data_IF_276540154241
#
_entry.id   IF_276540154241
#
_cell.length_a   1.000
_cell.length_b   1.000
_cell.length_c   1.000
_cell.angle_alpha   90.00
_cell.angle_beta   90.00
_cell.angle_gamma   90.00
#
_symmetry.space_group_name_H-M   'P 1'
#
loop_
_entity.id
_entity.type
_entity.pdbx_description
1 polymer ?
#
# COMPACT_ATOMS: atom_id res chain seq x y z
N UNK A 1 12.38 -33.82 7.50
CA UNK A 1 12.76 -32.69 7.99
C UNK A 1 12.35 -31.91 6.85
N UNK A 2 12.94 -31.25 5.54
CA UNK A 2 12.62 -30.02 4.56
C UNK A 2 11.26 -29.88 4.34
N UNK A 3 10.51 -30.74 4.40
CA UNK A 3 8.53 -30.69 4.33
C UNK A 3 7.97 -29.74 5.10
N UNK A 4 8.53 -30.48 6.76
CA UNK A 4 7.73 -30.07 7.89
C UNK A 4 8.65 -28.91 7.64
N UNK A 5 9.92 -27.93 7.89
CA UNK A 5 10.51 -26.69 7.98
C UNK A 5 9.79 -25.93 6.71
N UNK A 6 9.57 -26.44 5.68
CA UNK A 6 8.30 -25.58 4.71
C UNK A 6 7.76 -25.30 4.81
N UNK A 7 6.52 -26.39 5.72
CA UNK A 7 5.15 -26.27 5.91
C UNK A 7 5.25 -25.36 7.70
N UNK A 8 6.10 -25.09 7.71
CA UNK A 8 6.41 -24.47 8.99
C UNK A 8 6.85 -22.72 8.82
N UNK A 9 7.36 -22.69 8.07
CA UNK A 9 7.66 -21.49 7.54
C UNK A 9 6.73 -20.58 6.83
N UNK A 10 5.61 -21.36 5.90
CA UNK A 10 4.51 -21.13 5.08
C UNK A 10 3.34 -20.30 6.07
N UNK A 11 3.26 -21.41 6.99
CA UNK A 11 2.45 -20.98 8.67
C UNK A 11 2.84 -19.77 9.22
N UNK A 12 4.26 -19.71 9.47
CA UNK A 12 4.90 -18.10 10.20
C UNK A 12 4.26 -17.48 9.36
N UNK A 13 4.63 -17.42 8.15
CA UNK A 13 4.54 -16.12 7.20
C UNK A 13 2.46 -15.95 6.48
N UNK A 14 2.07 -16.47 6.77
CA UNK A 14 0.84 -16.33 6.99
C UNK A 14 0.56 -15.79 8.01
N UNK A 15 0.85 -16.00 9.37
CA UNK A 15 0.25 -15.05 10.22
C UNK A 15 1.06 -13.69 10.60
N UNK A 16 1.62 -13.73 9.57
CA UNK A 16 2.61 -11.77 9.49
C UNK A 16 3.82 -12.18 10.37
N UNK A 17 4.24 -13.40 10.65
CA UNK A 17 5.33 -13.59 11.43
C UNK A 17 6.72 -14.24 10.60
N UNK A 18 6.99 -13.93 9.48
CA UNK A 18 8.08 -14.63 8.18
C UNK A 18 9.04 -14.43 8.97
N UNK A 19 9.70 -15.41 8.55
CA UNK A 19 11.09 -15.17 9.29
C UNK A 19 12.82 -15.11 8.38
N UNK A 20 13.50 -14.15 9.01
CA UNK A 20 14.24 -13.70 7.66
C UNK A 20 15.48 -14.80 7.70
N UNK A 21 15.90 -14.59 6.07
CA UNK A 21 16.99 -16.17 5.68
C UNK A 21 17.51 -16.36 6.64
N UNK A 22 18.25 -15.61 6.93
CA UNK A 22 19.27 -15.97 8.19
C UNK A 22 18.56 -16.59 9.66
N UNK A 23 17.94 -16.24 9.90
CA UNK A 23 16.46 -16.81 11.31
C UNK A 23 15.95 -18.46 10.42
N UNK A 24 15.73 -18.42 9.10
CA UNK A 24 15.56 -19.77 8.60
C UNK A 24 16.66 -20.60 8.60
N UNK A 25 17.66 -20.11 8.15
CA UNK A 25 18.68 -21.07 8.33
C UNK A 25 19.50 -21.77 9.43
N UNK A 26 19.47 -20.89 10.41
CA UNK A 26 19.59 -21.25 12.00
C UNK A 26 18.47 -22.25 12.34
N UNK A 27 17.32 -21.95 12.15
CA UNK A 27 16.06 -22.79 12.30
C UNK A 27 16.25 -24.39 12.22
N UNK A 28 17.17 -24.51 10.43
CA UNK A 28 16.87 -25.71 9.86
C UNK A 28 18.44 -25.88 10.90
N UNK A 29 19.59 -25.62 11.14
CA UNK A 29 20.02 -26.38 11.95
C UNK A 29 19.91 -26.42 13.67
N UNK A 30 19.07 -25.77 14.28
CA UNK A 30 18.42 -26.23 15.49
C UNK A 30 17.53 -27.65 15.17
N UNK A 31 16.64 -27.52 14.04
CA UNK A 31 16.00 -28.83 13.91
C UNK A 31 16.60 -29.89 13.30
N UNK A 32 17.66 -29.59 12.72
CA UNK A 32 18.43 -30.97 12.39
C UNK A 32 19.21 -31.51 13.92
N UNK A 33 19.98 -30.68 14.38
CA UNK A 33 20.45 -31.13 15.66
C UNK A 33 19.58 -31.90 16.39
N UNK A 34 18.55 -31.61 16.98
CA UNK A 34 17.58 -31.81 17.66
C UNK A 34 16.84 -33.10 17.25
N UNK A 35 16.73 -33.17 15.91
CA UNK A 35 16.79 -35.03 15.00
C UNK A 35 17.64 -35.51 14.78
N UNK A 36 18.92 -35.53 15.46
CA UNK A 36 20.14 -36.39 15.36
C UNK A 36 20.46 -36.65 13.84
N UNK A 37 20.24 -35.38 12.97
CA UNK A 37 20.47 -35.13 11.45
C UNK A 37 22.12 -35.05 11.01
N UNK A 38 22.71 -36.14 10.57
CA UNK A 38 24.13 -35.56 10.64
C UNK A 38 23.92 -34.35 9.19
N UNK A 39 24.77 -33.06 9.77
CA UNK A 39 25.35 -31.71 9.23
C UNK A 39 26.78 -31.65 8.99
N UNK A 40 26.73 -30.93 8.16
CA UNK A 40 27.89 -30.77 7.64
C UNK A 40 28.90 -29.78 8.46
N UNK A 41 30.46 -29.83 8.94
CA UNK A 41 30.96 -28.87 10.11
C UNK A 41 31.21 -27.94 10.08
N UNK A 42 30.53 -27.37 8.62
CA UNK A 42 30.70 -25.79 8.51
C UNK A 42 29.33 -25.17 8.97
N UNK A 43 28.23 -26.37 9.12
CA UNK A 43 27.00 -25.62 9.81
C UNK A 43 26.90 -25.52 11.23
N UNK A 44 27.90 -26.41 12.43
CA UNK A 44 28.07 -26.49 13.80
C UNK A 44 28.97 -25.82 13.92
N UNK A 45 30.23 -25.51 13.41
CA UNK A 45 30.90 -23.90 13.42
C UNK A 45 30.21 -22.69 13.18
N UNK A 46 29.03 -22.47 13.26
CA UNK A 46 28.82 -21.17 12.13
C UNK A 46 26.92 -21.59 13.27
N UNK A 47 26.69 -22.44 13.80
CA UNK A 47 25.45 -22.93 14.07
C UNK A 47 24.02 -22.34 12.92
N UNK A 48 24.79 -22.50 12.20
CA UNK A 48 23.59 -21.90 10.72
C UNK A 48 23.60 -22.48 9.13
N UNK A 49 22.55 -23.06 8.80
CA UNK A 49 22.58 -23.84 7.50
C UNK A 49 23.69 -22.68 6.34
N UNK A 50 24.28 -23.69 5.47
CA UNK A 50 24.74 -22.98 4.59
C UNK A 50 24.07 -22.55 3.38
N UNK A 51 24.43 -21.26 2.84
CA UNK A 51 24.13 -20.36 1.92
C UNK A 51 23.53 -21.36 0.69
N UNK A 52 24.32 -22.00 0.08
CA UNK A 52 24.14 -22.84 -0.99
C UNK A 52 22.94 -23.73 -0.49
N UNK A 53 23.09 -24.82 0.71
CA UNK A 53 21.92 -25.23 0.88
C UNK A 53 20.42 -24.37 0.83
N UNK A 54 20.68 -23.35 1.83
CA UNK A 54 19.44 -22.40 1.55
C UNK A 54 18.74 -22.37 0.06
N UNK A 55 19.81 -21.71 -0.78
CA UNK A 55 19.11 -21.37 -2.22
C UNK A 55 18.54 -23.00 -2.58
N UNK A 56 19.45 -24.10 -2.69
CA UNK A 56 18.77 -25.21 -2.89
C UNK A 56 17.53 -25.60 -2.21
N UNK A 57 17.14 -25.58 -1.22
CA UNK A 57 16.25 -25.78 -0.44
C UNK A 57 14.93 -24.98 -0.59
N UNK A 58 15.04 -23.47 -1.12
CA UNK A 58 14.15 -22.81 -1.52
C UNK A 58 13.64 -22.98 -2.79
N UNK A 59 14.51 -23.78 -3.30
CA UNK A 59 13.99 -24.11 -5.14
C UNK A 59 13.48 -25.75 -5.10
N UNK A 60 14.16 -26.38 -4.39
CA UNK A 60 13.23 -27.60 -4.15
C UNK A 60 12.02 -27.53 -3.47
N UNK A 61 11.84 -26.74 -2.79
CA UNK A 61 10.47 -26.44 -1.81
C UNK A 61 9.51 -25.10 -2.66
N UNK A 62 9.78 -24.95 -3.68
CA UNK A 62 9.17 -23.98 -4.42
C UNK A 62 9.07 -22.63 -3.19
N UNK A 63 10.00 -22.31 -2.80
CA UNK A 63 9.64 -21.26 -1.63
C UNK A 63 10.83 -19.70 -2.26
N UNK A 64 10.52 -18.76 -2.04
CA UNK A 64 11.01 -17.52 -2.28
C UNK A 64 11.44 -16.52 -1.77
N UNK A 65 12.50 -15.44 -1.45
CA UNK A 65 12.60 -14.66 -0.87
C UNK A 65 11.84 -13.81 -1.26
N UNK A 66 10.71 -12.83 -0.48
CA UNK A 66 9.64 -11.85 -0.44
C UNK A 66 10.59 -10.34 0.59
N UNK A 67 9.82 -9.01 -0.07
CA UNK A 67 9.96 -8.25 1.00
C UNK A 67 8.26 -8.06 1.40
N UNK A 68 8.07 -8.31 2.72
CA UNK A 68 6.58 -8.36 3.46
C UNK A 68 5.79 -6.29 3.16
N UNK A 69 4.80 -6.58 2.63
CA UNK A 69 4.39 -5.06 2.89
C UNK A 69 4.02 -4.94 4.47
N UNK A 70 4.47 -3.73 4.36
CA UNK A 70 4.08 -3.20 6.01
C UNK A 70 2.41 -3.25 6.03
N UNK A 71 2.15 -3.85 7.14
CA UNK A 71 0.87 -4.47 7.46
C UNK A 71 1.04 -3.81 9.17
N UNK A 72 0.11 -2.52 9.22
CA UNK A 72 -0.59 -2.45 10.48
C UNK A 72 -1.57 -3.49 11.36
N UNK A 73 -1.24 -3.53 12.74
CA UNK A 73 -2.15 -4.86 13.40
C UNK A 73 -3.42 -4.74 12.98
N UNK A 74 -3.53 -3.10 12.88
CA UNK A 74 -5.55 -2.68 12.97
C UNK A 74 -5.85 -3.24 11.32
N UNK A 75 -5.03 -2.96 10.63
CA UNK A 75 -5.65 -3.65 9.07
C UNK A 75 -5.45 -5.01 9.15
N UNK A 76 -4.26 -5.91 9.97
CA UNK A 76 -4.24 -7.69 9.56
C UNK A 76 -5.65 -7.98 10.56
N UNK A 77 -5.86 -7.15 11.72
CA UNK A 77 -7.11 -7.80 12.56
C UNK A 77 -8.67 -7.54 11.82
N UNK A 78 -8.36 -6.30 11.18
CA UNK A 78 -9.79 -5.84 10.81
C UNK A 78 -9.87 -6.81 9.20
N UNK A 79 -9.14 -7.12 8.83
CA UNK A 79 -8.77 -7.69 7.24
C UNK A 79 -8.75 -9.20 7.37
N UNK A 80 -10.04 -9.88 8.43
CA UNK A 80 -10.46 -11.37 8.59
C UNK A 80 -11.27 -11.76 7.60
N UNK A 81 -11.31 -13.28 7.66
CA UNK A 81 -12.47 -13.96 6.87
C UNK A 81 -14.09 -13.20 7.72
N UNK A 82 -13.98 -12.96 8.97
CA UNK A 82 -15.02 -13.16 9.96
C UNK A 82 -15.56 -11.72 9.98
N UNK A 83 -14.63 -10.45 10.05
CA UNK A 83 -15.07 -9.15 9.73
C UNK A 83 -15.16 -9.13 8.29
N UNK A 84 -14.21 -9.07 7.47
CA UNK A 84 -14.78 -9.12 5.71
C UNK A 84 -16.23 -9.37 5.82
N UNK A 85 -16.80 -10.92 6.20
CA UNK A 85 -18.22 -11.44 5.53
C UNK A 85 -19.12 -10.43 6.74
N UNK A 86 -18.99 -10.07 8.25
CA UNK A 86 -20.07 -9.22 8.71
C UNK A 86 -19.91 -8.09 7.73
N UNK A 87 -19.14 -7.28 7.46
CA UNK A 87 -19.03 -5.93 6.69
C UNK A 87 -20.04 -6.45 5.40
N UNK A 88 -19.62 -7.30 4.11
CA UNK A 88 -20.25 -7.62 3.26
C UNK A 88 -22.01 -8.32 3.65
N UNK A 89 -22.14 -8.64 4.67
CA UNK A 89 -23.55 -8.66 5.04
C UNK A 89 -24.36 -7.84 5.47
N UNK A 90 -23.70 -6.55 6.11
CA UNK A 90 -24.26 -5.66 6.45
C UNK A 90 -24.08 -4.57 4.80
N UNK A 91 -23.50 -4.15 4.10
CA UNK A 91 -23.59 -3.98 2.84
C UNK A 91 -24.62 -4.52 2.34
N UNK A 92 -24.94 -5.92 2.12
CA UNK A 92 -26.08 -6.62 1.21
C UNK A 92 -27.08 -5.98 1.65
N UNK A 93 -27.25 -6.36 2.98
CA UNK A 93 -28.82 -5.96 3.90
C UNK A 93 -29.26 -4.13 4.04
N UNK A 94 -28.05 -3.46 3.43
CA UNK A 94 -28.21 -1.91 3.59
C UNK A 94 -28.63 -1.89 1.54
N UNK A 95 -28.05 -2.36 0.60
CA UNK A 95 -28.18 -2.53 -0.69
C UNK A 95 -29.62 -2.72 -1.10
N UNK A 96 -30.24 -3.85 -0.44
CA UNK A 96 -31.19 -4.51 -0.32
C UNK A 96 -32.62 -3.66 0.06
N UNK A 97 -32.35 -2.56 1.00
CA UNK A 97 -33.31 -1.96 1.71
C UNK A 97 -33.67 -0.84 0.88
N UNK A 98 -32.81 0.04 0.70
CA UNK A 98 -32.94 1.32 0.04
C UNK A 98 -32.58 1.26 -1.86
N UNK A 99 -32.09 0.34 -2.49
CA UNK A 99 -31.73 -0.45 -3.77
C UNK A 99 -31.06 0.91 -4.57
N UNK A 100 -30.15 1.40 -3.75
CA UNK A 100 -29.31 2.38 -4.25
C UNK A 100 -28.83 2.02 -5.94
N UNK A 101 -29.13 3.11 -6.90
CA UNK A 101 -28.90 3.23 -8.09
C UNK A 101 -27.59 3.50 -8.14
N UNK A 102 -26.73 2.95 -9.59
CA UNK A 102 -25.34 3.11 -9.59
C UNK A 102 -25.24 4.71 -9.48
N UNK A 103 -25.31 5.30 -9.52
CA UNK A 103 -25.13 7.24 -9.87
C UNK A 103 -25.24 7.57 -8.39
N UNK A 104 -25.96 6.91 -7.22
CA UNK A 104 -25.72 6.92 -6.06
C UNK A 104 -24.55 6.66 -5.24
N UNK A 105 -23.80 5.73 -5.84
CA UNK A 105 -22.77 4.63 -4.96
C UNK A 105 -21.30 5.81 -5.55
N UNK A 106 -20.51 5.90 -4.60
CA UNK A 106 -19.25 6.98 -4.91
C UNK A 106 -18.46 6.14 -4.11
N UNK A 107 -17.43 6.12 -5.14
CA UNK A 107 -15.77 5.61 -4.42
C UNK A 107 -15.19 6.80 -4.31
N UNK A 108 -14.70 6.66 -3.30
CA UNK A 108 -13.49 8.04 -2.59
C UNK A 108 -12.39 7.93 -2.44
N UNK A 109 -11.21 8.20 -2.87
CA UNK A 109 -9.97 8.05 -3.11
C UNK A 109 -9.27 8.80 -2.94
N UNK A 110 -8.00 8.76 -2.10
CA UNK A 110 -7.26 10.03 -2.34
C UNK A 110 -5.97 9.21 -3.18
N UNK A 111 -4.90 10.31 -4.04
CA UNK A 111 -3.95 10.32 -4.70
C UNK A 111 -2.82 11.26 -4.69
N UNK A 112 -1.55 10.88 -4.24
CA UNK A 112 -0.41 12.06 -4.02
C UNK A 112 -0.06 12.13 -5.52
N UNK A 113 0.35 13.58 -6.30
CA UNK A 113 0.61 14.01 -7.28
C UNK A 113 2.01 14.56 -7.02
N UNK A 114 2.59 14.84 -7.65
CA UNK A 114 3.92 15.62 -7.85
C UNK A 114 4.17 16.50 -8.68
N UNK A 115 4.54 17.62 -8.41
CA UNK A 115 4.57 18.55 -9.46
C UNK A 115 5.98 18.99 -10.03
N UNK A 116 6.52 17.85 -9.82
CA UNK A 116 8.13 17.93 -10.84
C UNK A 116 7.68 16.48 -11.23
N UNK A 117 8.00 16.62 -13.20
CA UNK A 117 8.34 15.55 -13.51
C UNK A 117 9.41 14.58 -13.52
N UNK A 118 8.93 13.12 -13.61
CA UNK A 118 10.28 11.81 -13.33
C UNK A 118 11.07 12.15 -14.86
N UNK A 119 12.41 12.15 -14.67
CA UNK A 119 13.06 12.37 -16.08
C UNK A 119 13.13 11.02 -16.55
N UNK A 120 12.53 10.83 -18.04
CA UNK A 120 12.60 9.86 -19.25
C UNK A 120 14.26 8.78 -18.83
N UNK A 121 13.90 7.70 -18.25
CA UNK A 121 15.61 6.93 -19.13
C UNK A 121 16.46 7.45 -19.95
N UNK A 122 17.50 7.70 -19.88
CA UNK A 122 18.52 8.13 -21.04
C UNK A 122 19.81 7.14 -21.07
N UNK A 123 19.82 6.87 -22.33
CA UNK A 123 21.10 6.08 -22.98
C UNK A 123 22.61 6.71 -22.61
N UNK A 124 22.90 6.09 -21.93
CA UNK A 124 24.68 6.61 -21.12
C UNK A 124 25.71 5.01 -21.04
N UNK A 125 27.05 5.37 -20.63
CA UNK A 125 27.83 4.71 -20.82
C UNK A 125 27.63 3.51 -19.82
N UNK A 126 28.23 2.19 -20.25
CA UNK A 126 27.58 1.09 -19.24
C UNK A 126 28.66 1.35 -17.85
N UNK A 127 28.09 1.26 -16.66
CA UNK A 127 29.05 1.35 -15.49
C UNK A 127 28.87 2.79 -14.68
N UNK A 128 28.77 3.84 -16.00
CA UNK A 128 28.11 5.19 -15.18
C UNK A 128 27.54 5.34 -14.26
N UNK A 129 27.51 5.75 -12.84
CA UNK A 129 26.99 5.96 -11.63
C UNK A 129 26.37 7.53 -11.63
N UNK A 130 26.90 7.97 -12.17
CA UNK A 130 25.54 9.35 -11.93
C UNK A 130 25.48 10.19 -13.26
N UNK A 131 24.01 10.19 -13.49
CA UNK A 131 24.03 10.63 -14.99
C UNK A 131 22.83 11.42 -14.29
N UNK A 132 22.84 12.78 -14.72
CA UNK A 132 22.10 14.06 -14.50
C UNK A 132 20.66 14.37 -15.85
N UNK A 133 19.63 14.57 -15.34
CA UNK A 133 18.62 15.08 -16.21
C UNK A 133 18.57 16.76 -15.86
N UNK A 134 18.19 17.84 -16.91
CA UNK A 134 17.37 18.86 -16.49
C UNK A 134 16.23 18.09 -15.93
N UNK A 135 15.63 19.02 -15.05
CA UNK A 135 14.07 18.62 -14.63
C UNK A 135 14.20 20.22 -14.01
N UNK A 136 12.59 20.64 -14.08
CA UNK A 136 12.04 21.73 -13.44
C UNK A 136 12.35 22.29 -11.73
N UNK A 137 12.86 21.37 -11.21
CA UNK A 137 13.17 21.50 -9.47
C UNK A 137 13.58 19.96 -9.26
N UNK A 138 14.58 20.36 -8.39
CA UNK A 138 15.24 18.68 -7.78
C UNK A 138 14.26 18.10 -6.57
N UNK A 139 13.29 18.26 -6.11
CA UNK A 139 12.34 17.72 -5.72
C UNK A 139 11.08 18.44 -5.67
N UNK A 140 10.32 17.79 -6.11
CA UNK A 140 8.45 18.15 -6.44
C UNK A 140 7.49 18.23 -5.16
N UNK A 141 6.78 19.37 -5.00
CA UNK A 141 5.97 19.16 -3.54
C UNK A 141 4.76 18.25 -4.38
N UNK A 142 4.26 17.13 -3.31
CA UNK A 142 3.39 15.96 -2.79
C UNK A 142 2.05 16.95 -2.89
N UNK A 143 1.37 17.23 -4.50
CA UNK A 143 -0.05 17.67 -3.93
C UNK A 143 -1.45 16.66 -3.72
N UNK A 144 -2.01 16.31 -2.82
CA UNK A 144 -3.21 15.39 -2.57
C UNK A 144 -3.56 15.87 -3.26
N UNK A 145 -5.08 14.96 -4.03
CA UNK A 145 -5.74 14.89 -4.83
C UNK A 145 -6.98 13.89 -4.73
N UNK A 146 -8.22 14.66 -4.12
CA UNK A 146 -9.14 13.53 -3.62
C UNK A 146 -9.96 13.79 -5.09
N UNK A 147 -10.75 12.37 -5.85
CA UNK A 147 -11.41 12.23 -6.23
C UNK A 147 -12.16 11.44 -5.56
N UNK A 148 -13.60 11.50 -6.40
CA UNK A 148 -14.99 10.75 -6.21
C UNK A 148 -15.76 10.27 -7.88
N UNK A 149 -15.95 9.14 -7.89
CA UNK A 149 -16.48 8.23 -9.34
C UNK A 149 -17.56 7.44 -8.35
N UNK A 150 -18.84 7.67 -8.97
CA UNK A 150 -19.84 6.88 -9.21
C UNK A 150 -20.21 5.74 -9.75
N UNK A 151 -20.56 4.76 -9.18
CA UNK A 151 -21.03 3.32 -9.82
C UNK A 151 -21.08 3.36 -11.43
N UNK A 152 -21.69 4.21 -11.76
CA UNK A 152 -22.41 4.83 -13.50
C UNK A 152 -21.09 5.57 -13.86
N UNK A 153 -19.97 5.82 -13.40
CA UNK A 153 -18.88 6.15 -14.46
C UNK A 153 -18.88 7.67 -14.48
N UNK A 154 -19.77 8.65 -13.53
CA UNK A 154 -19.50 9.70 -13.31
C UNK A 154 -18.61 10.33 -12.54
N UNK A 155 -18.00 11.25 -12.64
CA UNK A 155 -16.52 11.89 -11.27
C UNK A 155 -16.60 13.12 -10.96
N UNK A 156 -16.73 13.41 -9.85
CA UNK A 156 -17.12 15.08 -9.38
C UNK A 156 -15.59 15.47 -9.53
N UNK A 157 -15.82 16.62 -9.85
CA UNK A 157 -14.74 17.36 -10.07
C UNK A 157 -13.47 17.51 -8.68
N UNK A 158 -12.37 17.26 -8.82
CA UNK A 158 -11.53 16.77 -8.23
C UNK A 158 -11.25 18.11 -6.58
N UNK A 159 -11.03 17.70 -5.59
CA UNK A 159 -10.39 18.61 -4.88
C UNK A 159 -8.59 18.27 -4.54
N UNK A 160 -8.14 19.37 -4.44
CA UNK A 160 -7.03 19.66 -4.24
C UNK A 160 -6.40 20.04 -2.99
N UNK A 161 -5.42 19.26 -2.32
CA UNK A 161 -5.07 19.38 -0.80
C UNK A 161 -3.32 20.02 -1.31
N UNK A 162 -2.98 20.96 -0.61
CA UNK A 162 -1.37 22.07 -1.45
C UNK A 162 -0.98 21.97 0.17
N UNK A 163 0.32 21.67 0.28
CA UNK A 163 1.23 21.17 1.30
C UNK A 163 1.79 23.26 1.75
N UNK A 164 0.73 23.52 2.26
CA UNK A 164 1.19 25.17 2.28
C UNK A 164 0.28 25.83 3.70
N UNK A 165 0.84 26.55 4.32
CA UNK A 165 0.11 27.02 5.42
C UNK A 165 -0.73 27.93 4.92
N UNK A 166 -1.08 28.54 3.99
CA UNK A 166 -2.01 29.79 3.51
C UNK A 166 -1.85 29.06 1.85
N UNK A 167 -3.54 29.10 1.58
CA UNK A 167 -4.08 29.25 0.06
C UNK A 167 -3.43 30.21 -0.11
N UNK A 168 -4.03 29.70 -1.68
CA UNK A 168 -3.67 31.36 -2.79
C UNK A 168 -4.38 30.57 -4.23
N UNK A 169 -4.99 31.75 -4.45
CA UNK A 169 -6.01 31.44 -5.87
C UNK A 169 -4.91 30.90 -7.14
N UNK A 170 -3.86 31.72 -7.12
CA UNK A 170 -3.01 30.73 -8.09
C UNK A 170 -2.88 29.13 -8.30
N UNK A 171 -3.33 28.85 -6.87
CA UNK A 171 -2.69 27.21 -7.05
C UNK A 171 -3.81 26.57 -7.99
N UNK A 172 -4.79 26.98 -8.39
CA UNK A 172 -6.30 26.68 -9.00
C UNK A 172 -6.11 26.90 -10.86
N UNK A 173 -4.93 27.46 -11.09
CA UNK A 173 -5.08 28.29 -11.98
C UNK A 173 -4.67 27.38 -13.15
N UNK A 174 -5.62 26.82 -14.26
CA UNK A 174 -5.58 25.22 -15.10
C UNK A 174 -6.10 24.33 -14.35
N UNK A 175 -6.54 24.36 -13.14
CA UNK A 175 -7.93 23.23 -12.52
C UNK A 175 -9.06 22.87 -13.45
N UNK A 176 -9.73 21.76 -13.49
CA UNK A 176 -10.62 21.45 -14.01
C UNK A 176 -11.59 22.03 -13.73
N UNK A 177 -12.38 22.38 -14.01
CA UNK A 177 -13.69 23.66 -13.60
C UNK A 177 -14.61 23.11 -12.54
N UNK A 178 -15.17 23.11 -11.87
CA UNK A 178 -15.86 23.12 -10.44
C UNK A 178 -14.50 22.00 -9.29
N UNK A 179 -13.33 22.34 -9.81
CA UNK A 179 -12.73 21.89 -8.66
C UNK A 179 -12.62 22.72 -7.52
N UNK A 180 -11.99 21.98 -6.36
CA UNK A 180 -11.80 23.08 -4.91
C UNK A 180 -10.04 22.52 -4.94
N UNK A 181 -9.83 24.09 -3.96
CA UNK A 181 -8.55 24.17 -3.29
C UNK A 181 -9.08 24.13 -2.34
N UNK A 182 -7.72 23.81 -1.37
CA UNK A 182 -7.97 23.87 0.11
C UNK A 182 -6.20 23.10 0.50
N UNK A 183 -5.84 23.55 1.82
CA UNK A 183 -4.25 23.59 2.03
C UNK A 183 -4.21 23.34 3.91
N UNK A 184 -3.25 22.23 3.73
CA UNK A 184 -2.87 21.58 4.37
C UNK A 184 -0.99 22.07 5.11
N UNK A 185 -0.79 21.53 6.14
CA UNK A 185 0.89 21.77 6.36
C UNK A 185 1.13 21.41 5.79
N UNK A 186 1.30 19.89 5.85
CA UNK A 186 1.48 18.78 5.32
C UNK A 186 1.25 18.31 3.73
N UNK A 187 0.14 18.69 2.91
CA UNK A 187 -0.34 18.51 1.96
C UNK A 187 -0.72 17.25 1.99
N UNK A 188 -1.60 16.61 3.16
CA UNK A 188 -2.53 15.35 3.58
C UNK A 188 -4.00 15.95 3.91
N UNK A 189 -4.88 15.21 3.58
CA UNK A 189 -6.03 15.61 4.49
C UNK A 189 -6.28 15.48 5.76
N UNK A 190 -6.86 16.19 6.58
CA UNK A 190 -7.20 16.29 7.89
C UNK A 190 -8.54 16.49 8.26
N UNK A 191 -9.27 16.48 9.96
CA UNK A 191 -10.45 15.72 9.96
C UNK A 191 -10.97 17.39 9.58
N UNK A 192 -9.83 18.64 9.58
CA UNK A 192 -10.24 20.03 8.94
C UNK A 192 -10.51 20.20 7.67
N UNK A 193 -10.24 19.53 6.40
CA UNK A 193 -10.52 19.59 5.04
C UNK A 193 -11.02 18.52 4.66
N UNK A 194 -11.35 17.55 5.93
CA UNK A 194 -12.53 16.06 4.83
C UNK A 194 -14.12 16.69 5.19
N UNK A 195 -14.32 17.77 6.15
CA UNK A 195 -15.22 18.31 5.69
C UNK A 195 -15.72 19.27 4.75
N UNK A 196 -14.57 20.07 4.37
CA UNK A 196 -14.54 20.92 3.26
C UNK A 196 -15.10 19.84 1.90
N UNK A 197 -14.32 18.79 1.58
CA UNK A 197 -14.38 17.79 0.94
C UNK A 197 -15.46 17.12 0.66
N UNK A 198 -16.71 16.88 1.94
CA UNK A 198 -17.89 16.68 1.97
C UNK A 198 -18.97 17.56 1.51
N UNK A 199 -18.84 18.64 1.89
CA UNK A 199 -19.47 19.57 1.57
C UNK A 199 -19.52 20.29 0.09
N UNK A 200 -18.11 20.16 -0.71
CA UNK A 200 -18.13 19.54 -1.78
C UNK A 200 -18.61 18.34 -2.83
N UNK A 201 -18.43 17.32 -1.95
CA UNK A 201 -19.24 16.46 -2.50
C UNK A 201 -20.75 16.76 -2.33
N UNK A 202 -21.48 17.43 -1.37
CA UNK A 202 -22.87 17.34 -1.52
C UNK A 202 -22.93 18.74 -2.81
N UNK A 203 -22.06 19.51 -2.62
CA UNK A 203 -22.79 20.97 -3.93
C UNK A 203 -22.73 19.81 -5.03
N UNK A 204 -21.83 19.04 -5.64
CA UNK A 204 -22.43 18.95 -6.99
C UNK A 204 -23.05 16.98 -7.35
N UNK A 205 -23.20 16.29 -6.04
CA UNK A 205 -24.48 15.16 -5.61
C UNK A 205 -26.28 16.00 -5.33
N UNK A 206 -26.04 16.97 -4.62
CA UNK A 206 -27.10 17.71 -4.56
C UNK A 206 -27.73 16.61 -3.17
N UNK A 207 -27.23 15.39 -2.89
CA UNK A 207 -27.57 14.63 -1.86
C UNK A 207 -28.12 15.68 -0.42
N UNK A 208 -28.90 14.86 -0.05
CA UNK A 208 -29.57 15.72 1.01
C UNK A 208 -28.96 14.55 2.26
N UNK A 209 -28.61 15.50 3.21
CA UNK A 209 -27.82 14.93 4.50
C UNK A 209 -28.90 13.91 5.24
N UNK A 210 -28.77 12.79 5.67
CA UNK A 210 -30.10 12.10 6.65
C UNK A 210 -29.99 12.69 7.26
N UNK A 211 -30.97 13.43 8.05
CA UNK A 211 -31.63 13.96 9.05
C UNK A 211 -31.53 13.19 10.22
#
# INVERSE_FOLDING_TARGET
MEEELAKHLKQLADQFHGLAPVKCRELAFEYAERNNIPVPANWTEKQCAGIEWFGRFLARRHLSVRTPEATSLGRATAFNKTTVGEFFENLAVVMDRHKFPPHMIYNVDETGVVTVQKPRQVVTEKGKKQVGSITSAERGELVTVVCAVNAAGNAIPPMFVFPRVRFKDDFMIGAPPGAKGASTRTGWMNEDTWPEFLDHLIQHTQCTPCC
#
